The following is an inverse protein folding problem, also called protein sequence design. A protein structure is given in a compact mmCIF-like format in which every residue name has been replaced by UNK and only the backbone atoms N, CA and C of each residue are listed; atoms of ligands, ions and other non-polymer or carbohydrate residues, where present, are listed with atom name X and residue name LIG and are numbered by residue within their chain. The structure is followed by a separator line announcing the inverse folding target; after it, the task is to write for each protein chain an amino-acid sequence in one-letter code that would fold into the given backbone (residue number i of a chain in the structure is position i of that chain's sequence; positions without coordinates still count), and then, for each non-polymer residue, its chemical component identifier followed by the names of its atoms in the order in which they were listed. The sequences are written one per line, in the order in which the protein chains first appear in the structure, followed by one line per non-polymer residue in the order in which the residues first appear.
data_IF_148001799306
#
_entry.id   IF_148001799306
#
_cell.length_a   1.000
_cell.length_b   1.000
_cell.length_c   1.000
_cell.angle_alpha   90.00
_cell.angle_beta   90.00
_cell.angle_gamma   90.00
#
_symmetry.space_group_name_H-M   'P 1'
#
loop_
_entity.id
_entity.type
_entity.pdbx_description
1 polymer ?
#
# COMPACT_ATOMS: atom_id res chain seq x y z
N UNK A 1 -63.49 2.72 -17.42
CA UNK A 1 -63.13 1.29 -16.28
C UNK A 1 -62.65 0.50 -17.28
N UNK A 2 -61.46 0.08 -17.06
CA UNK A 2 -60.82 -0.92 -17.08
C UNK A 2 -59.24 -1.38 -17.21
N UNK A 3 -58.27 -1.42 -16.83
CA UNK A 3 -56.94 -1.35 -17.35
C UNK A 3 -56.31 -2.11 -18.56
N UNK A 4 -55.15 -1.77 -18.94
CA UNK A 4 -54.33 -2.78 -19.38
C UNK A 4 -53.33 -3.43 -18.79
N UNK A 5 -52.98 -4.47 -18.96
CA UNK A 5 -52.03 -5.61 -17.85
C UNK A 5 -50.71 -4.80 -18.96
N UNK A 6 -49.39 -4.57 -17.86
CA UNK A 6 -48.64 -4.75 -18.52
C UNK A 6 -47.69 -5.57 -18.04
N UNK A 7 -46.88 -6.23 -19.22
CA UNK A 7 -46.18 -7.06 -18.64
C UNK A 7 -44.90 -6.58 -18.05
N UNK A 8 -44.76 -6.91 -16.68
CA UNK A 8 -43.23 -6.64 -16.18
C UNK A 8 -42.48 -7.91 -16.68
N UNK A 9 -41.14 -7.53 -17.17
CA UNK A 9 -40.17 -8.42 -17.54
C UNK A 9 -38.86 -8.03 -16.56
N UNK A 10 -38.86 -8.88 -15.13
CA UNK A 10 -38.05 -8.52 -14.56
C UNK A 10 -36.70 -9.34 -15.05
N UNK A 11 -35.62 -8.41 -15.12
CA UNK A 11 -34.37 -8.57 -15.30
C UNK A 11 -33.54 -9.61 -14.33
N UNK A 12 -33.76 -10.80 -14.53
CA UNK A 12 -32.30 -11.51 -13.32
C UNK A 12 -31.45 -10.76 -12.59
N UNK A 13 -31.72 -10.46 -11.01
CA UNK A 13 -30.45 -10.13 -10.39
C UNK A 13 -29.43 -10.69 -10.76
N UNK A 14 -28.76 -10.06 -11.08
CA UNK A 14 -26.58 -10.17 -11.48
C UNK A 14 -26.23 -10.15 -10.29
N UNK A 15 -26.13 -11.33 -9.66
CA UNK A 15 -25.38 -11.35 -8.73
C UNK A 15 -24.33 -10.54 -8.61
N UNK A 16 -23.55 -10.20 -6.88
CA UNK A 16 -22.48 -9.23 -7.30
C UNK A 16 -21.26 -9.71 -7.45
N UNK A 17 -20.69 -9.64 -8.72
CA UNK A 17 -19.30 -9.97 -9.28
C UNK A 17 -18.76 -9.24 -8.45
N UNK A 18 -18.43 -10.11 -7.71
CA UNK A 18 -16.94 -9.58 -6.47
C UNK A 18 -15.72 -10.07 -7.54
N UNK A 19 -15.13 -9.68 -8.39
CA UNK A 19 -14.23 -9.55 -9.12
C UNK A 19 -13.77 -8.17 -9.64
N UNK A 20 -13.12 -7.71 -8.40
CA UNK A 20 -12.54 -6.64 -8.45
C UNK A 20 -11.20 -6.91 -8.62
N UNK A 21 -10.37 -6.57 -9.61
CA UNK A 21 -9.08 -6.44 -10.21
C UNK A 21 -8.06 -6.64 -9.31
N UNK A 22 -6.75 -7.08 -9.14
CA UNK A 22 -6.28 -6.46 -7.62
C UNK A 22 -5.80 -5.17 -7.55
N UNK A 23 -5.71 -4.42 -6.79
CA UNK A 23 -5.54 -3.00 -7.25
C UNK A 23 -3.99 -2.81 -6.85
N UNK A 24 -3.05 -1.94 -7.83
CA UNK A 24 -1.91 -2.26 -8.05
C UNK A 24 -1.25 -0.84 -7.68
N UNK A 25 -0.14 -0.98 -6.98
CA UNK A 25 0.52 0.48 -7.02
C UNK A 25 1.67 0.34 -7.50
N UNK A 26 2.11 1.47 -7.79
CA UNK A 26 3.59 2.11 -8.23
C UNK A 26 3.95 3.15 -7.26
N UNK A 27 5.29 2.49 -6.78
CA UNK A 27 6.32 3.38 -5.97
C UNK A 27 7.41 3.32 -6.14
N UNK A 28 8.21 4.57 -6.12
CA UNK A 28 9.92 5.32 -6.21
C UNK A 28 10.42 4.37 -5.70
N UNK A 29 11.17 4.33 -5.55
CA UNK A 29 12.49 3.24 -4.62
C UNK A 29 13.02 4.50 -4.50
N UNK A 30 13.50 5.75 -5.78
CA UNK A 30 14.51 6.87 -5.20
C UNK A 30 15.80 6.35 -5.76
N UNK A 31 16.08 5.19 -6.02
CA UNK A 31 17.26 4.59 -6.50
C UNK A 31 17.04 3.32 -7.55
N UNK A 32 17.91 2.93 -8.53
CA UNK A 32 17.93 1.75 -8.93
C UNK A 32 17.72 0.47 -8.10
N UNK A 33 17.45 -0.34 -9.27
CA UNK A 33 17.13 -2.02 -8.48
C UNK A 33 18.27 -2.24 -8.19
N UNK A 34 19.51 -2.31 -8.91
CA UNK A 34 20.86 -2.40 -8.92
C UNK A 34 21.62 -2.25 -6.99
N UNK A 35 20.80 -1.45 -6.51
CA UNK A 35 21.62 -0.82 -5.68
C UNK A 35 21.33 -1.70 -4.35
N UNK A 36 21.62 -1.43 -3.04
CA UNK A 36 21.60 -1.63 -1.51
C UNK A 36 20.05 -1.62 -1.36
N UNK A 37 20.09 -0.44 -1.20
CA UNK A 37 18.88 0.05 -1.01
C UNK A 37 17.71 -0.11 -1.97
N UNK A 38 17.82 -0.19 -3.24
CA UNK A 38 16.44 -0.62 -4.02
C UNK A 38 16.72 -2.29 -3.91
N UNK A 39 17.55 -3.30 -3.37
CA UNK A 39 17.15 -4.71 -3.34
C UNK A 39 16.44 -4.68 -2.21
N UNK A 40 16.14 -4.15 -0.52
CA UNK A 40 15.62 -4.05 0.67
C UNK A 40 14.25 -3.55 0.47
N UNK A 41 14.01 -2.83 -0.39
CA UNK A 41 12.46 -2.28 -0.78
C UNK A 41 12.22 -3.71 -1.51
N UNK A 42 12.66 -4.41 -2.81
CA UNK A 42 12.00 -5.30 -3.23
C UNK A 42 11.78 -6.77 -2.17
N UNK A 43 13.03 -6.93 -1.32
CA UNK A 43 13.17 -7.91 -0.56
C UNK A 43 11.64 -7.59 0.56
N UNK A 44 11.41 -6.53 1.11
CA UNK A 44 10.30 -6.13 2.09
C UNK A 44 9.32 -6.68 1.28
N UNK A 45 9.07 -6.29 -0.39
CA UNK A 45 7.60 -6.54 -0.96
C UNK A 45 7.52 -7.77 -1.34
N UNK A 46 8.58 -8.44 -2.01
CA UNK A 46 8.31 -9.72 -2.09
C UNK A 46 7.65 -10.57 -0.78
N UNK A 47 7.73 -10.06 0.76
CA UNK A 47 7.46 -10.39 2.04
C UNK A 47 5.85 -10.54 2.06
N UNK A 48 5.47 -8.69 2.03
CA UNK A 48 4.17 -8.61 2.60
C UNK A 48 3.26 -8.70 0.96
N UNK A 49 3.97 -8.76 0.01
CA UNK A 49 2.94 -8.49 -1.43
C UNK A 49 3.45 -9.33 -2.52
N UNK A 50 2.93 -9.27 -3.67
CA UNK A 50 3.10 -9.70 -5.04
C UNK A 50 3.54 -8.50 -5.70
N UNK A 51 4.95 -8.65 -5.95
CA UNK A 51 5.45 -7.89 -7.59
C UNK A 51 5.00 -8.21 -8.89
N UNK A 52 4.21 -6.91 -9.46
CA UNK A 52 3.64 -7.03 -10.64
C UNK A 52 5.15 -6.90 -12.09
N UNK A 53 5.65 -5.77 -11.66
CA UNK A 53 6.54 -5.30 -12.67
C UNK A 53 7.89 -4.28 -11.87
N UNK A 54 8.74 -4.57 -12.75
CA UNK A 54 9.97 -3.16 -12.49
C UNK A 54 10.70 -2.88 -13.09
N UNK A 55 10.82 -0.68 -13.40
CA UNK A 55 10.99 -0.10 -14.30
C UNK A 55 12.28 1.10 -14.12
N UNK A 56 13.39 0.61 -13.78
CA UNK A 56 14.22 1.69 -13.54
C UNK A 56 14.42 1.86 -11.23
N UNK A 57 14.01 2.68 -11.34
CA UNK A 57 13.99 3.04 -9.97
C UNK A 57 11.90 2.57 -9.50
N UNK A 58 11.77 2.22 -10.37
CA UNK A 58 9.94 2.19 -10.04
C UNK A 58 9.60 0.82 -9.61
N UNK A 59 8.61 0.33 -9.11
CA UNK A 59 8.16 -0.95 -8.33
C UNK A 59 6.75 -0.94 -8.36
N UNK A 60 5.87 -1.72 -9.47
CA UNK A 60 4.95 -2.52 -9.42
C UNK A 60 4.37 -3.51 -8.68
N UNK A 61 3.94 -3.43 -7.41
CA UNK A 61 2.86 -4.85 -6.79
C UNK A 61 1.78 -4.17 -6.55
N UNK A 62 1.27 -5.65 -5.62
CA UNK A 62 -0.40 -5.82 -5.30
C UNK A 62 -0.61 -5.25 -4.39
N UNK A 63 -1.31 -3.84 -3.91
CA UNK A 63 -2.10 -3.53 -2.60
C UNK A 63 -2.50 -2.39 -2.70
N UNK A 64 -3.31 -1.88 -1.36
CA UNK A 64 -3.72 -0.82 -1.47
C UNK A 64 -3.15 0.23 -0.67
N UNK A 65 -3.00 1.74 -1.36
CA UNK A 65 -2.69 2.32 -0.63
C UNK A 65 -4.21 2.78 0.70
N UNK A 66 -3.50 3.12 2.15
CA UNK A 66 -4.42 3.47 2.67
C UNK A 66 -4.44 5.01 3.65
N UNK A 67 -3.12 5.67 3.47
CA UNK A 67 -2.70 6.58 3.71
C UNK A 67 -1.19 7.37 3.69
N UNK A 68 -1.44 8.32 3.17
CA UNK A 68 0.15 9.28 2.99
C UNK A 68 0.19 10.29 4.54
N UNK A 69 1.35 10.04 4.90
CA UNK A 69 1.57 11.23 6.36
C UNK A 69 2.28 12.56 5.43
N UNK A 70 1.71 13.22 6.47
CA UNK A 70 2.74 14.80 5.91
C UNK A 70 4.53 14.22 6.67
N UNK A 71 5.28 15.58 6.55
CA UNK A 71 6.46 15.17 6.49
C UNK A 71 6.44 14.72 7.89
N UNK A 72 7.70 13.97 8.43
CA UNK A 72 7.65 13.65 9.60
C UNK A 72 9.51 12.96 9.76
N UNK A 73 10.15 13.94 10.51
CA UNK A 73 11.53 14.39 10.79
C UNK A 73 11.81 14.68 9.31
N UNK A 74 13.24 14.37 9.01
CA UNK A 74 13.60 14.49 7.74
C UNK A 74 12.99 13.65 6.66
N UNK A 75 11.96 12.65 6.91
CA UNK A 75 11.31 12.20 5.53
C UNK A 75 10.07 13.68 5.04
N UNK A 76 9.71 13.50 3.63
CA UNK A 76 9.23 14.21 3.08
C UNK A 76 7.32 13.79 3.19
N UNK A 77 7.25 12.11 3.37
CA UNK A 77 6.31 11.52 3.59
C UNK A 77 6.43 9.99 4.20
N UNK A 78 5.59 9.44 4.92
CA UNK A 78 5.23 7.49 4.47
C UNK A 78 4.14 7.50 3.96
N UNK A 79 4.36 6.32 3.28
CA UNK A 79 3.09 5.82 2.54
C UNK A 79 2.96 4.54 3.21
N UNK A 80 1.49 4.23 3.66
CA UNK A 80 0.99 3.17 4.40
C UNK A 80 0.30 2.56 3.35
N UNK A 81 0.35 1.35 2.72
CA UNK A 81 0.29 0.16 1.97
C UNK A 81 -0.47 -1.10 2.85
N UNK A 82 -1.66 -1.78 2.36
CA UNK A 82 -2.06 -2.57 3.20
C UNK A 82 -1.58 -3.64 1.62
N UNK A 83 -1.43 -4.94 1.74
CA UNK A 83 -0.73 -5.65 1.08
C UNK A 83 -1.75 -6.97 1.72
N UNK A 84 -1.43 -8.25 0.88
CA UNK A 84 -1.97 -9.55 0.77
C UNK A 84 -1.44 -10.31 1.77
N UNK A 85 -0.10 -9.86 2.18
CA UNK A 85 0.38 -10.48 3.19
C UNK A 85 1.08 -9.70 4.77
N UNK A 86 0.50 -8.76 4.79
CA UNK A 86 0.88 -7.44 5.21
C UNK A 86 0.58 -6.22 5.09
N UNK A 87 1.23 -5.45 5.78
CA UNK A 87 1.32 -3.95 5.54
C UNK A 87 3.11 -3.83 5.28
N UNK A 88 2.86 -2.58 4.38
CA UNK A 88 4.11 -2.08 3.92
C UNK A 88 3.98 -0.57 4.43
N UNK A 89 5.13 -0.49 4.65
CA UNK A 89 5.52 1.74 5.19
C UNK A 89 6.38 2.13 4.31
N UNK A 90 6.71 2.62 3.40
CA UNK A 90 7.44 3.35 2.27
C UNK A 90 7.25 4.43 2.43
N UNK A 91 8.81 5.33 2.76
CA UNK A 91 9.19 6.23 3.05
C UNK A 91 10.23 7.25 2.33
N UNK A 92 9.70 8.29 2.30
CA UNK A 92 10.06 8.75 0.77
C UNK A 92 11.20 9.88 1.23
N UNK A 93 11.88 10.31 1.16
CA UNK A 93 13.22 11.23 1.34
C UNK A 93 13.03 12.55 0.37
N UNK A 94 14.01 13.75 0.82
CA UNK A 94 13.79 14.24 -0.25
C UNK A 94 14.87 14.38 -1.66
N UNK A 95 15.03 13.54 -1.81
CA UNK A 95 16.47 13.14 -2.58
C UNK A 95 16.68 11.91 -2.90
N UNK A 96 16.45 11.00 -2.28
CA UNK A 96 16.53 9.55 -1.87
C UNK A 96 17.84 9.30 -1.23
N UNK A 97 18.30 8.04 -0.64
CA UNK A 97 17.47 6.83 -1.36
C UNK A 97 16.14 6.72 -0.14
N UNK A 98 15.17 6.14 -0.99
CA UNK A 98 13.78 5.88 -0.18
C UNK A 98 14.07 4.73 0.75
N UNK A 99 13.08 4.12 1.75
CA UNK A 99 13.33 3.06 2.62
C UNK A 99 11.74 2.07 2.57
N UNK A 100 12.15 1.01 2.94
CA UNK A 100 10.67 0.16 3.04
C UNK A 100 10.79 -0.65 3.97
N UNK A 101 9.99 -0.67 5.09
CA UNK A 101 9.48 -1.70 5.99
C UNK A 101 8.15 -2.12 6.15
N UNK A 102 8.15 -3.55 6.45
CA UNK A 102 7.00 -4.36 6.36
C UNK A 102 7.10 -5.49 7.84
N UNK A 103 5.59 -5.61 7.80
CA UNK A 103 5.35 -6.42 8.78
C UNK A 103 3.90 -6.91 8.62
N UNK A 104 3.46 -8.07 9.52
CA UNK A 104 2.05 -8.99 9.11
C UNK A 104 1.17 -7.67 9.85
N UNK A 105 1.58 -6.91 10.60
CA UNK A 105 0.71 -5.82 11.04
C UNK A 105 1.35 -4.15 11.49
N UNK A 106 0.35 -3.24 10.92
CA UNK A 106 1.41 -1.90 11.25
C UNK A 106 2.17 -1.61 12.40
N UNK A 107 1.84 -2.54 13.65
CA UNK A 107 2.69 -2.41 14.74
C UNK A 107 4.24 -3.19 14.65
N UNK A 108 4.14 -4.39 13.63
CA UNK A 108 5.45 -5.03 13.17
C UNK A 108 6.29 -3.69 12.38
N UNK A 109 5.46 -3.76 11.27
CA UNK A 109 6.11 -2.96 10.58
C UNK A 109 6.63 -1.99 11.00
N UNK A 110 6.05 -0.61 11.96
CA UNK A 110 6.90 0.16 12.52
C UNK A 110 8.02 -0.06 13.53
N UNK A 111 7.74 -1.65 13.81
CA UNK A 111 9.16 -2.27 14.95
C UNK A 111 10.37 -2.43 14.19
N UNK A 112 9.84 -2.37 12.76
CA UNK A 112 11.16 -2.54 11.91
C UNK A 112 11.74 -1.11 11.40
N UNK A 113 11.23 -0.56 11.65
CA UNK A 113 12.06 0.91 11.05
C UNK A 113 13.29 1.27 12.20
N UNK A 114 14.47 1.14 11.40
CA UNK A 114 15.42 1.24 12.04
C UNK A 114 15.76 2.65 13.09
N UNK A 115 15.04 3.54 12.51
CA UNK A 115 15.48 5.19 13.50
C UNK A 115 14.30 5.15 14.48
N UNK A 116 14.24 4.37 16.46
CA UNK A 116 13.39 4.78 16.65
C UNK A 116 12.82 5.65 17.29
N UNK A 117 13.66 6.94 16.92
CA UNK A 117 12.60 8.12 17.21
C UNK A 117 11.58 8.18 16.60
N UNK A 118 11.09 7.79 15.05
CA UNK A 118 10.29 7.52 14.26
C UNK A 118 8.93 6.65 14.67
N UNK A 119 9.77 6.00 15.62
CA UNK A 119 8.20 4.89 15.96
C UNK A 119 7.06 5.81 16.59
N UNK A 120 7.05 6.54 17.82
CA UNK A 120 5.56 7.33 17.90
C UNK A 120 5.09 8.41 17.09
N UNK A 121 6.02 8.71 16.24
CA UNK A 121 4.84 9.51 15.64
C UNK A 121 4.24 8.70 13.90
N UNK A 122 4.72 7.61 14.16
CA UNK A 122 3.94 7.03 13.01
C UNK A 122 2.91 5.93 13.44
N UNK A 123 3.63 5.17 14.61
CA UNK A 123 2.13 5.02 15.50
C UNK A 123 1.31 5.36 16.08
N UNK A 124 1.30 6.90 15.72
CA UNK A 124 0.66 7.93 16.08
C UNK A 124 -0.75 7.87 14.42
N UNK A 125 -0.08 7.98 13.67
CA UNK A 125 -0.52 8.14 12.53
C UNK A 125 -1.18 7.16 11.60
N UNK A 126 -0.37 5.83 12.15
CA UNK A 126 -1.36 4.39 11.60
C UNK A 126 -2.81 4.55 12.47
N UNK A 127 -2.59 4.42 14.16
CA UNK A 127 -3.68 4.37 13.96
C UNK A 127 -5.11 5.24 13.56
N UNK A 128 -4.30 6.61 12.82
CA UNK A 128 -5.56 7.41 11.90
C UNK A 128 -5.93 7.01 10.39
N UNK A 129 -5.47 5.90 9.94
CA UNK A 129 -5.63 5.55 8.73
C UNK A 129 -6.32 3.71 8.64
N UNK A 130 -6.06 3.57 10.33
CA UNK A 130 -6.71 2.04 10.46
C UNK A 130 -5.90 0.96 10.16
N UNK A 131 -4.62 0.89 10.75
CA UNK A 131 -3.47 0.12 10.46
C UNK A 131 -2.49 -0.25 12.02
N UNK A 132 -3.79 0.18 12.66
CA UNK A 132 -2.92 -0.57 14.39
C UNK A 132 -2.45 -1.61 14.32
#
# INVERSE_FOLDING_TARGET
MGNPRTHTTTPAAKGPRMSGAPELQTIDMGVSMETEEGLEIIDVLNEVSEVRAMAGHLVTFVGALVGTSGPIGDLTTIEAYRCSAGVLLHAVTASGPHWAVGGTTGAEAVSMIQDASLHPPVTAWLAGVGLD
#
